data_IF_646821366566
#
_entry.id   IF_646821366566
#
_cell.length_a   1.000
_cell.length_b   1.000
_cell.length_c   1.000
_cell.angle_alpha   90.00
_cell.angle_beta   90.00
_cell.angle_gamma   90.00
#
_symmetry.space_group_name_H-M   'P 1'
#
loop_
_entity.id
_entity.type
_entity.pdbx_description
1 polymer ?
#
# COMPACT_ATOMS: atom_id res chain seq x y z
N UNK A 1 -50.50 32.92 -0.70
CA UNK A 1 -49.18 32.24 -0.07
C UNK A 1 -49.02 31.27 -0.69
N UNK A 2 -48.05 31.42 -2.11
CA UNK A 2 -47.45 30.85 -2.74
C UNK A 2 -46.03 30.96 -3.31
N UNK A 3 -44.95 31.25 -2.70
CA UNK A 3 -43.75 31.52 -3.32
C UNK A 3 -42.94 31.67 -1.74
N UNK A 4 -42.84 30.25 -1.27
CA UNK A 4 -41.79 29.87 -0.12
C UNK A 4 -40.81 28.60 -0.31
N UNK A 5 -41.64 27.77 -0.96
CA UNK A 5 -41.32 26.82 -1.30
C UNK A 5 -39.95 26.87 -2.72
N UNK A 6 -39.82 27.92 -3.52
CA UNK A 6 -39.22 27.37 -4.94
C UNK A 6 -37.75 27.48 -4.38
N UNK A 7 -37.21 28.33 -3.21
CA UNK A 7 -36.20 29.30 -2.82
C UNK A 7 -35.51 27.99 -2.38
N UNK A 8 -35.57 27.19 -1.64
CA UNK A 8 -34.81 26.35 -0.73
C UNK A 8 -34.46 25.11 -1.75
N UNK A 9 -34.95 25.09 -2.88
CA UNK A 9 -34.67 24.00 -4.13
C UNK A 9 -33.32 24.22 -4.92
N UNK A 10 -32.63 25.42 -5.34
CA UNK A 10 -31.95 26.22 -5.70
C UNK A 10 -30.83 26.14 -4.90
N UNK A 11 -30.91 26.30 -4.08
CA UNK A 11 -29.23 26.03 -2.44
C UNK A 11 -29.19 24.07 -2.82
N UNK A 12 -29.85 23.23 -3.04
CA UNK A 12 -29.21 22.29 -2.68
C UNK A 12 -28.55 21.40 -4.24
N UNK A 13 -28.52 21.82 -5.24
CA UNK A 13 -28.09 21.90 -6.62
C UNK A 13 -26.45 22.56 -6.29
N UNK A 14 -26.19 23.37 -5.66
CA UNK A 14 -24.46 24.06 -6.12
C UNK A 14 -23.41 23.28 -5.27
N UNK A 15 -23.69 22.17 -4.18
CA UNK A 15 -23.11 21.35 -3.26
C UNK A 15 -22.13 20.11 -3.89
N UNK A 16 -22.55 19.86 -5.07
CA UNK A 16 -21.72 18.85 -5.99
C UNK A 16 -21.77 19.39 -7.45
N UNK A 17 -20.18 19.39 -7.29
CA UNK A 17 -19.09 18.41 -7.11
C UNK A 17 -17.77 19.18 -7.34
N UNK A 18 -17.05 19.76 -5.82
CA UNK A 18 -15.92 19.85 -5.77
C UNK A 18 -14.92 18.42 -6.01
N UNK A 19 -14.62 17.75 -6.79
CA UNK A 19 -13.57 16.73 -7.03
C UNK A 19 -12.47 17.07 -6.85
N UNK A 20 -12.25 17.21 -5.76
CA UNK A 20 -11.21 17.58 -4.73
C UNK A 20 -10.41 15.75 -5.03
N UNK A 21 -9.28 16.16 -6.37
CA UNK A 21 -8.12 15.55 -6.46
C UNK A 21 -7.46 16.00 -5.57
N UNK A 22 -7.56 14.68 -4.32
CA UNK A 22 -6.43 14.86 -3.95
C UNK A 22 -5.06 14.10 -4.85
N UNK A 23 -4.92 15.13 -5.49
CA UNK A 23 -3.73 15.09 -5.69
C UNK A 23 -2.54 14.59 -4.81
N UNK A 24 -2.36 13.31 -4.40
CA UNK A 24 -1.32 12.94 -3.33
C UNK A 24 -0.11 13.64 -4.23
N UNK A 25 0.19 14.58 -3.35
CA UNK A 25 1.66 15.42 -3.43
C UNK A 25 2.55 14.49 -3.55
N UNK A 26 3.44 14.83 -4.26
CA UNK A 26 4.78 13.52 -4.65
C UNK A 26 5.14 13.68 -3.39
N UNK A 27 5.02 12.91 -1.99
CA UNK A 27 5.26 12.88 -0.83
C UNK A 27 7.13 13.05 -0.77
N UNK A 28 7.64 13.97 -0.93
CA UNK A 28 8.98 14.10 -0.75
C UNK A 28 9.79 13.45 0.63
N UNK A 29 9.96 12.51 0.14
CA UNK A 29 10.39 11.96 1.65
C UNK A 29 11.96 11.94 2.44
N UNK A 30 11.95 12.68 2.85
CA UNK A 30 13.82 13.37 3.26
C UNK A 30 14.48 12.19 3.93
N UNK A 31 15.62 11.72 3.94
CA UNK A 31 16.61 11.02 5.30
C UNK A 31 16.06 10.66 6.31
N UNK A 32 15.39 11.77 6.62
CA UNK A 32 15.18 11.31 7.84
C UNK A 32 13.66 10.17 8.17
N UNK A 33 12.98 9.49 7.15
CA UNK A 33 12.35 8.72 6.79
C UNK A 33 12.76 7.84 6.83
N UNK A 34 13.97 7.42 6.34
CA UNK A 34 14.99 6.33 6.58
C UNK A 34 15.24 5.76 7.88
N UNK A 35 14.97 6.53 9.16
CA UNK A 35 14.83 6.08 10.45
C UNK A 35 14.16 5.08 11.01
N UNK A 36 13.30 4.54 10.37
CA UNK A 36 12.10 3.30 10.41
C UNK A 36 13.18 2.10 10.12
N UNK A 37 14.63 1.83 9.90
CA UNK A 37 15.55 0.75 9.40
C UNK A 37 16.11 0.60 10.98
N UNK A 38 16.12 1.46 11.24
CA UNK A 38 17.26 1.78 12.42
C UNK A 38 16.34 1.17 13.50
N UNK A 39 15.58 0.55 14.26
CA UNK A 39 14.89 -0.04 15.43
C UNK A 39 14.10 -1.22 14.85
N UNK A 40 14.72 -2.22 15.47
CA UNK A 40 13.97 -3.76 15.70
C UNK A 40 15.18 -4.66 16.14
N UNK A 41 15.08 -5.32 17.04
CA UNK A 41 15.69 -6.44 17.94
C UNK A 41 16.01 -7.47 16.36
N UNK A 42 17.26 -7.75 16.39
CA UNK A 42 17.84 -8.59 15.67
C UNK A 42 18.42 -8.03 14.52
N UNK A 43 18.25 -6.85 14.26
CA UNK A 43 19.71 -6.78 13.29
C UNK A 43 20.83 -5.90 13.51
N UNK A 44 21.72 -6.31 13.03
CA UNK A 44 23.09 -5.75 13.29
C UNK A 44 23.07 -4.28 13.62
N UNK A 45 23.78 -3.72 15.11
CA UNK A 45 23.52 -3.22 16.07
C UNK A 45 24.43 -2.04 15.45
N UNK A 46 23.47 -1.00 15.07
CA UNK A 46 24.12 0.36 14.42
C UNK A 46 24.20 1.12 15.64
N UNK A 47 25.48 1.20 15.81
CA UNK A 47 26.11 2.52 16.80
C UNK A 47 25.40 4.02 16.63
N UNK A 48 24.32 4.35 17.09
CA UNK A 48 24.18 5.95 16.97
C UNK A 48 25.83 6.71 17.03
N UNK A 49 26.62 7.33 16.10
CA UNK A 49 27.64 7.13 16.56
C UNK A 49 28.68 7.70 15.46
N UNK A 50 28.81 6.62 14.56
CA UNK A 50 29.61 6.41 12.97
C UNK A 50 28.79 7.02 12.19
N UNK A 51 29.34 8.48 11.71
CA UNK A 51 28.76 8.92 10.28
C UNK A 51 29.24 7.35 9.31
N UNK A 52 28.04 6.47 8.95
CA UNK A 52 28.10 5.51 8.05
C UNK A 52 28.12 6.81 6.66
N UNK A 53 29.41 6.90 5.77
CA UNK A 53 29.40 7.00 4.90
C UNK A 53 28.64 6.48 3.79
N UNK A 54 27.64 6.59 3.41
CA UNK A 54 27.61 5.86 2.50
C UNK A 54 27.97 6.05 1.04
N UNK A 55 28.55 4.47 0.46
CA UNK A 55 29.12 4.90 -0.87
C UNK A 55 28.27 5.94 -2.16
N UNK A 56 28.89 6.83 -2.36
CA UNK A 56 28.25 7.63 -3.39
C UNK A 56 27.45 7.05 -4.43
N UNK A 57 26.30 7.31 -4.53
CA UNK A 57 25.68 6.14 -5.88
C UNK A 57 26.28 5.90 -7.13
N UNK A 58 26.75 4.78 -7.54
CA UNK A 58 27.25 4.50 -8.27
C UNK A 58 26.21 5.16 -9.73
N UNK A 59 26.81 6.09 -10.75
CA UNK A 59 26.67 6.33 -11.74
C UNK A 59 24.95 6.69 -12.25
N UNK A 60 24.92 7.78 -13.04
CA UNK A 60 23.73 7.81 -13.63
C UNK A 60 22.83 6.68 -14.03
N UNK A 61 23.79 5.67 -14.77
CA UNK A 61 23.11 4.09 -15.59
C UNK A 61 22.34 3.41 -14.57
N UNK A 62 22.47 3.73 -13.20
CA UNK A 62 21.93 2.94 -12.04
C UNK A 62 20.43 3.64 -11.31
N UNK A 63 20.64 4.66 -11.88
CA UNK A 63 19.20 5.22 -11.64
C UNK A 63 17.88 4.63 -12.36
N UNK A 64 17.87 4.26 -13.36
CA UNK A 64 16.62 3.73 -14.52
C UNK A 64 16.54 2.41 -13.31
N UNK A 65 17.69 1.31 -13.27
CA UNK A 65 17.99 0.21 -12.42
C UNK A 65 16.96 0.12 -11.43
N UNK A 66 16.99 1.05 -10.41
CA UNK A 66 16.93 1.34 -9.30
C UNK A 66 15.17 1.91 -9.57
N UNK A 67 15.08 2.76 -10.15
CA UNK A 67 13.66 2.75 -10.89
C UNK A 67 12.85 1.97 -10.91
N UNK A 68 13.10 1.13 -12.40
CA UNK A 68 12.95 -0.35 -12.87
C UNK A 68 12.60 -1.27 -11.55
N UNK A 69 13.28 -1.43 -10.43
CA UNK A 69 13.04 -2.42 -9.04
C UNK A 69 11.99 -1.74 -8.77
N UNK A 70 12.07 -0.64 -7.99
CA UNK A 70 10.96 0.01 -7.08
C UNK A 70 9.26 -0.25 -7.59
N UNK A 71 9.25 0.29 -9.02
CA UNK A 71 8.18 -0.12 -9.73
C UNK A 71 7.79 -1.42 -9.80
N UNK A 72 8.69 -2.00 -9.90
CA UNK A 72 8.14 -4.02 -10.02
C UNK A 72 7.67 -4.54 -8.25
N UNK A 73 8.75 -3.72 -7.60
CA UNK A 73 7.75 -3.95 -6.20
C UNK A 73 6.70 -3.26 -6.12
N UNK A 74 6.60 -2.19 -6.20
CA UNK A 74 5.31 -1.27 -5.62
C UNK A 74 3.96 -2.01 -6.72
N UNK A 75 4.08 -2.44 -8.09
CA UNK A 75 2.91 -3.05 -9.09
C UNK A 75 2.91 -4.29 -8.59
N UNK A 76 3.29 -4.66 -7.75
CA UNK A 76 3.17 -6.31 -6.82
C UNK A 76 2.92 -6.30 -5.78
N UNK A 77 2.69 -5.11 -5.28
CA UNK A 77 2.29 -4.72 -3.86
C UNK A 77 1.00 -4.59 -3.89
N UNK A 78 0.43 -3.50 -5.22
CA UNK A 78 -0.83 -3.31 -5.73
C UNK A 78 -1.54 -4.65 -5.76
N UNK A 79 -1.17 -5.67 -6.94
CA UNK A 79 -1.89 -6.61 -7.18
C UNK A 79 -2.15 -7.16 -6.12
N UNK A 80 -1.11 -7.67 -5.51
CA UNK A 80 -1.38 -8.01 -4.06
C UNK A 80 -2.47 -7.50 -3.39
N UNK A 81 -2.79 -6.54 -2.72
CA UNK A 81 -3.60 -5.72 -2.08
C UNK A 81 -4.81 -5.87 -2.43
N UNK A 82 -4.96 -5.05 -3.98
CA UNK A 82 -6.16 -5.98 -4.65
C UNK A 82 -6.82 -7.14 -4.74
N UNK A 83 -6.00 -8.10 -4.40
CA UNK A 83 -5.99 -9.54 -4.57
C UNK A 83 -6.87 -10.00 -3.01
N UNK A 84 -6.06 -9.53 -2.10
CA UNK A 84 -6.26 -9.41 -0.73
C UNK A 84 -7.91 -9.08 -0.53
N UNK A 85 -7.88 -7.41 -1.09
CA UNK A 85 -8.96 -6.64 -1.00
C UNK A 85 -10.46 -7.63 -1.56
N UNK A 86 -10.69 -7.90 -2.98
CA UNK A 86 -11.32 -8.78 -3.63
C UNK A 86 -11.96 -9.91 -2.67
N UNK A 87 -10.54 -10.67 -2.48
CA UNK A 87 -11.47 -12.33 -2.02
C UNK A 87 -11.34 -12.39 -0.50
N UNK A 88 -10.68 -11.30 0.60
CA UNK A 88 -11.29 -11.05 1.40
C UNK A 88 -12.90 -10.49 1.87
N UNK A 89 -13.13 -9.37 0.90
CA UNK A 89 -14.45 -8.74 0.83
C UNK A 89 -15.76 -9.84 0.73
N UNK A 90 -14.91 -11.00 -0.84
CA UNK A 90 -16.01 -12.16 -0.77
C UNK A 90 -16.05 -13.41 0.23
N UNK A 91 -14.94 -13.60 1.14
CA UNK A 91 -15.14 -14.16 1.84
C UNK A 91 -15.93 -13.94 3.19
N UNK A 92 -15.87 -12.57 3.65
CA UNK A 92 -16.32 -11.91 4.85
C UNK A 92 -18.87 -11.83 3.92
N UNK A 93 -18.60 -11.65 2.85
CA UNK A 93 -19.90 -11.25 2.12
C UNK A 93 -20.50 -13.19 1.98
N UNK A 94 -19.76 -14.17 1.98
CA UNK A 94 -20.21 -15.84 1.97
C UNK A 94 -20.37 -16.42 3.42
N UNK A 95 -19.29 -15.47 4.49
CA UNK A 95 -20.01 -15.60 5.88
C UNK A 95 -21.00 -15.32 6.56
N UNK A 96 -21.10 -14.06 6.12
CA UNK A 96 -22.28 -13.16 6.54
C UNK A 96 -23.96 -14.04 6.10
N UNK A 97 -23.44 -13.90 4.68
CA UNK A 97 -24.71 -14.38 3.88
C UNK A 97 -25.15 -16.24 5.05
N UNK A 98 -24.27 -16.90 4.93
CA UNK A 98 -24.35 -17.78 6.03
C UNK A 98 -25.43 -17.49 7.06
N UNK A 99 -24.52 -16.69 8.08
CA UNK A 99 -25.07 -15.92 9.61
C UNK A 99 -26.58 -15.86 8.99
N UNK A 100 -26.64 -15.64 8.46
CA UNK A 100 -28.81 -15.07 7.91
C UNK A 100 -29.40 -15.96 7.51
N UNK A 101 -28.87 -16.82 6.45
CA UNK A 101 -29.31 -18.19 5.90
C UNK A 101 -29.12 -19.53 6.42
N UNK A 102 -29.24 -19.63 8.04
CA UNK A 102 -29.37 -21.16 8.80
C UNK A 102 -29.81 -21.92 8.25
N UNK A 103 -30.53 -22.33 7.28
CA UNK A 103 -31.41 -23.25 6.42
C UNK A 103 -30.48 -24.00 5.49
N UNK A 104 -29.43 -23.76 4.87
CA UNK A 104 -29.08 -24.08 3.60
C UNK A 104 -27.86 -25.05 4.00
N UNK A 105 -27.70 -26.50 4.28
CA UNK A 105 -26.77 -27.06 4.25
C UNK A 105 -26.08 -27.34 3.13
N UNK A 106 -25.20 -26.45 2.58
CA UNK A 106 -24.59 -26.54 1.17
C UNK A 106 -23.90 -25.39 1.42
N UNK A 107 -22.70 -25.47 1.97
CA UNK A 107 -21.66 -23.97 1.07
C UNK A 107 -20.25 -24.29 2.35
N UNK A 108 -20.11 -24.85 3.18
CA UNK A 108 -19.00 -25.11 4.28
C UNK A 108 -17.89 -25.28 3.87
N UNK A 109 -17.53 -26.29 2.75
CA UNK A 109 -17.05 -26.39 1.77
C UNK A 109 -16.00 -24.92 0.80
N UNK A 110 -16.51 -24.39 0.61
CA UNK A 110 -17.14 -23.05 -0.42
C UNK A 110 -16.32 -21.83 1.03
N UNK A 111 -17.19 -21.56 1.74
CA UNK A 111 -16.68 -20.54 2.67
C UNK A 111 -15.30 -20.96 3.22
N UNK A 112 -14.88 -22.07 3.32
CA UNK A 112 -13.93 -22.46 3.98
C UNK A 112 -12.72 -22.69 3.35
N UNK A 113 -12.73 -22.55 1.94
CA UNK A 113 -11.69 -22.31 0.80
C UNK A 113 -11.58 -20.91 0.58
N UNK A 114 -12.78 -20.26 0.84
CA UNK A 114 -12.68 -18.93 0.24
C UNK A 114 -12.07 -18.10 1.40
N UNK A 115 -11.79 -18.49 3.24
CA UNK A 115 -11.53 -17.82 3.67
C UNK A 115 -9.79 -18.53 3.85
N UNK A 116 -9.61 -19.65 3.45
CA UNK A 116 -8.12 -20.25 3.26
C UNK A 116 -7.45 -19.48 2.34
N UNK A 117 -8.43 -18.68 1.37
CA UNK A 117 -7.39 -18.28 0.06
C UNK A 117 -7.62 -17.25 0.29
N UNK A 118 -8.39 -15.99 1.07
CA UNK A 118 -8.03 -14.96 2.07
C UNK A 118 -6.72 -14.76 2.63
N UNK A 119 -6.17 -15.86 3.51
CA UNK A 119 -5.20 -15.84 4.51
C UNK A 119 -4.36 -16.41 3.61
N UNK A 120 -4.03 -17.69 2.65
CA UNK A 120 -2.89 -17.06 1.62
C UNK A 120 -2.41 -16.17 1.07
N UNK A 121 -3.42 -15.35 0.34
CA UNK A 121 -3.44 -13.91 -0.16
C UNK A 121 -2.56 -12.99 0.80
N UNK A 122 -2.99 -12.64 2.30
CA UNK A 122 -2.73 -11.75 2.81
C UNK A 122 -1.11 -12.17 3.42
N UNK A 123 -0.73 -13.41 3.63
CA UNK A 123 0.63 -14.03 3.40
C UNK A 123 1.55 -13.52 2.49
N UNK A 124 1.24 -14.05 1.44
CA UNK A 124 1.73 -13.08 -0.17
C UNK A 124 1.76 -11.57 0.07
N UNK A 125 1.03 -11.21 0.28
CA UNK A 125 1.25 -9.55 0.26
C UNK A 125 1.99 -9.32 1.51
N UNK A 126 2.14 -9.96 2.64
CA UNK A 126 2.96 -9.65 3.71
C UNK A 126 4.71 -10.16 3.21
N UNK A 127 4.67 -10.99 2.36
CA UNK A 127 6.06 -11.54 1.58
C UNK A 127 6.66 -10.45 0.70
N UNK A 128 5.59 -9.62 -0.13
CA UNK A 128 5.86 -8.16 -1.51
C UNK A 128 6.35 -7.08 -0.32
N UNK A 129 5.63 -7.17 0.74
CA UNK A 129 5.85 -5.53 1.32
C UNK A 129 7.38 -5.71 2.20
N UNK A 130 7.92 -7.58 3.07
CA UNK A 130 8.95 -7.52 2.73
C UNK A 130 10.10 -7.48 1.86
N UNK A 131 9.96 -7.76 0.67
CA UNK A 131 10.37 -7.41 -0.58
C UNK A 131 10.79 -5.71 -0.58
N UNK A 132 9.31 -5.01 -0.42
CA UNK A 132 9.43 -3.48 -0.56
C UNK A 132 10.23 -3.15 0.57
N UNK A 133 10.79 -3.55 1.98
CA UNK A 133 11.08 -3.41 2.91
C UNK A 133 12.57 -3.53 2.60
N UNK A 134 13.34 -5.04 1.87
CA UNK A 134 14.27 -5.47 1.54
C UNK A 134 14.96 -4.40 0.13
N UNK A 135 13.88 -4.31 -0.70
CA UNK A 135 14.61 -3.07 -2.12
C UNK A 135 15.22 -2.09 -1.30
N UNK A 136 14.10 -1.04 -0.39
CA UNK A 136 14.31 -0.04 0.18
C UNK A 136 15.89 0.03 0.98
N UNK A 137 16.11 -1.58 1.72
CA UNK A 137 17.14 -1.37 2.49
C UNK A 137 18.11 -1.17 1.66
N UNK A 138 17.94 -2.13 1.08
CA UNK A 138 19.49 -2.43 -0.40
C UNK A 138 20.15 -0.92 -0.89
N UNK A 139 18.63 -0.55 -1.42
CA UNK A 139 18.83 0.85 -1.70
C UNK A 139 19.70 1.95 -0.70
N UNK A 140 19.53 1.86 0.60
CA UNK A 140 20.26 2.82 1.49
C UNK A 140 21.35 2.08 1.57
N UNK A 141 21.23 0.85 1.59
CA UNK A 141 22.87 0.60 1.67
C UNK A 141 24.15 0.99 0.99
N UNK A 142 23.65 0.71 -0.64
CA UNK A 142 24.55 1.11 -1.71
C UNK A 142 24.19 2.85 -2.00
N UNK A 143 23.70 3.56 -0.68
CA UNK A 143 23.76 5.45 -0.66
C UNK A 143 22.97 5.70 -1.96
N UNK A 144 21.47 4.68 -2.70
CA UNK A 144 21.09 5.29 -3.51
C UNK A 144 19.84 6.13 -3.01
N UNK A 145 19.49 7.42 -3.20
CA UNK A 145 18.82 8.42 -3.37
C UNK A 145 17.27 7.78 -3.00
N UNK A 146 16.40 7.96 -1.46
CA UNK A 146 14.88 7.36 -2.05
C UNK A 146 13.99 7.86 -3.18
N UNK A 147 14.49 9.30 -3.78
CA UNK A 147 13.87 9.44 -5.12
C UNK A 147 14.03 8.34 -6.12
N UNK A 148 15.23 7.06 -6.44
CA UNK A 148 15.45 6.94 -7.58
C UNK A 148 14.50 5.81 -7.50
N UNK A 149 14.05 5.07 -6.52
CA UNK A 149 13.18 3.72 -6.36
C UNK A 149 12.04 4.23 -6.74
N UNK A 150 11.76 5.61 -6.42
CA UNK A 150 10.30 6.44 -7.01
C UNK A 150 10.17 6.74 -8.16
N UNK A 151 11.26 6.58 -8.94
CA UNK A 151 11.18 7.29 -10.51
C UNK A 151 10.93 9.02 -9.88
N UNK A 152 11.20 9.53 -9.09
CA UNK A 152 11.03 11.02 -8.87
C UNK A 152 12.62 11.32 -8.67
N UNK A 153 12.62 11.77 -9.85
CA UNK A 153 14.28 12.54 -10.31
C UNK A 153 14.52 13.78 -11.16
#
# INVERSE_FOLDING_TARGET
>A
MKSTVFITLIFLLMTSTIVVFAEDEPKIFSNSDLTKYGRGDSGPSYDKGKNVTLPEPKSNSDKQEWCRLGKDVDDAMYKAREMVKKYCDYSDELQSSRFWNKSTGGSDQQTNQAALKCTALKRKLEEVEMQKSDAEFRAYQAGVPPGWLRCQF
#
